data_IF_370492992936
#
_entry.id   IF_370492992936
#
_cell.length_a   1.000
_cell.length_b   1.000
_cell.length_c   1.000
_cell.angle_alpha   90.00
_cell.angle_beta   90.00
_cell.angle_gamma   90.00
#
_symmetry.space_group_name_H-M   'P 1'
#
loop_
_entity.id
_entity.type
_entity.pdbx_description
1 polymer ?
#
# COMPACT_ATOMS: atom_id res chain seq x y z
N UNK A 1 -17.55 4.03 -19.70
CA UNK A 1 -16.39 3.49 -18.89
C UNK A 1 -16.12 4.72 -18.11
N UNK A 2 -16.36 4.24 -16.62
CA UNK A 2 -16.14 5.98 -16.15
C UNK A 2 -14.97 5.97 -16.06
N UNK A 3 -14.12 6.70 -16.13
CA UNK A 3 -12.80 7.50 -16.33
C UNK A 3 -12.31 7.63 -14.81
N UNK A 4 -11.54 6.46 -14.15
CA UNK A 4 -10.76 6.46 -12.80
C UNK A 4 -9.59 7.64 -12.74
N UNK A 5 -10.09 8.65 -13.56
CA UNK A 5 -8.58 9.33 -14.22
C UNK A 5 -8.72 10.52 -12.84
N UNK A 6 -7.35 10.58 -12.28
CA UNK A 6 -7.12 11.91 -11.31
C UNK A 6 -6.20 13.08 -12.24
N UNK A 7 -6.88 14.11 -12.96
CA UNK A 7 -6.81 15.10 -13.56
C UNK A 7 -5.39 15.58 -13.00
N UNK A 8 -4.48 15.66 -13.56
CA UNK A 8 -2.90 16.31 -13.48
C UNK A 8 -3.38 18.21 -13.85
N UNK A 9 -3.69 18.70 -12.60
CA UNK A 9 -3.49 20.44 -13.39
C UNK A 9 -2.75 20.83 -14.21
N UNK A 10 -2.90 21.67 -15.08
CA UNK A 10 -2.15 22.09 -16.55
C UNK A 10 -1.04 23.46 -15.65
N UNK A 11 -1.17 23.43 -14.44
CA UNK A 11 -0.07 24.32 -13.64
C UNK A 11 1.47 23.28 -12.80
N UNK A 12 2.54 23.77 -13.03
CA UNK A 12 3.90 22.72 -12.57
C UNK A 12 3.17 22.82 -11.33
N UNK A 13 3.43 23.85 -10.83
CA UNK A 13 3.17 23.27 -9.23
C UNK A 13 2.26 22.97 -8.66
N UNK A 14 0.76 22.48 -9.11
CA UNK A 14 0.14 21.70 -8.40
C UNK A 14 0.28 19.96 -9.13
N UNK A 15 0.82 19.94 -9.94
CA UNK A 15 1.46 18.66 -10.64
C UNK A 15 2.69 18.09 -9.80
N UNK A 16 3.28 19.18 -8.87
CA UNK A 16 4.09 18.22 -8.27
C UNK A 16 3.42 18.08 -7.37
N UNK A 17 2.23 18.54 -6.44
CA UNK A 17 1.68 17.81 -5.35
C UNK A 17 1.12 16.54 -5.52
N UNK A 18 0.92 16.13 -6.67
CA UNK A 18 0.35 14.71 -6.82
C UNK A 18 1.50 14.06 -6.71
N UNK A 19 3.02 14.26 -7.73
CA UNK A 19 3.87 13.77 -7.78
C UNK A 19 4.68 13.21 -6.12
N UNK A 20 4.37 14.20 -5.68
CA UNK A 20 5.23 14.23 -4.34
C UNK A 20 4.51 13.55 -3.35
N UNK A 21 3.43 13.26 -3.45
CA UNK A 21 2.33 12.66 -2.77
C UNK A 21 2.35 11.11 -3.61
N UNK A 22 2.48 10.51 -4.64
CA UNK A 22 3.57 9.43 -4.76
C UNK A 22 4.61 9.13 -4.55
N UNK A 23 5.38 9.94 -4.51
CA UNK A 23 6.75 10.21 -3.72
C UNK A 23 6.52 9.48 -2.48
N UNK A 24 5.75 10.03 -1.69
CA UNK A 24 5.48 9.56 -0.59
C UNK A 24 5.44 7.84 0.06
N UNK A 25 4.34 7.82 -1.36
CA UNK A 25 3.86 6.84 -1.68
C UNK A 25 5.42 5.17 -1.60
N UNK A 26 6.04 5.68 -2.84
CA UNK A 26 6.96 5.17 -2.97
C UNK A 26 8.37 5.13 -1.63
N UNK A 27 8.79 6.22 -1.02
CA UNK A 27 9.30 6.06 0.37
C UNK A 27 8.75 5.24 0.89
N UNK A 28 7.90 5.08 1.24
CA UNK A 28 6.82 4.22 2.40
C UNK A 28 7.21 2.73 1.73
N UNK A 29 7.23 2.11 0.44
CA UNK A 29 7.27 1.05 0.48
C UNK A 29 8.30 0.43 -0.13
N UNK A 30 9.30 1.43 -0.59
CA UNK A 30 10.66 0.74 -0.70
C UNK A 30 11.75 2.41 -0.56
N UNK A 31 12.03 2.15 1.37
CA UNK A 31 12.99 3.02 1.76
C UNK A 31 14.32 3.42 1.22
N UNK A 32 14.63 1.98 0.97
CA UNK A 32 16.09 1.84 0.47
C UNK A 32 16.31 1.75 -1.19
N UNK A 33 15.05 1.43 -1.54
CA UNK A 33 15.43 1.19 -3.02
C UNK A 33 15.94 2.64 -4.46
N UNK A 34 15.08 3.34 -3.56
CA UNK A 34 15.82 5.11 -4.14
C UNK A 34 16.46 5.88 -3.39
N UNK A 35 17.42 6.28 -3.68
CA UNK A 35 18.01 7.48 -3.34
C UNK A 35 17.55 8.93 -3.47
N UNK A 36 17.37 9.70 -2.30
CA UNK A 36 16.68 11.01 -2.36
C UNK A 36 16.92 11.69 -3.47
N UNK A 37 15.63 12.07 -4.18
CA UNK A 37 15.33 13.02 -5.26
C UNK A 37 15.39 12.08 -6.52
N UNK A 38 15.68 11.11 -6.45
CA UNK A 38 15.80 9.79 -7.96
C UNK A 38 14.34 8.76 -8.33
N UNK A 39 13.76 9.12 -7.03
CA UNK A 39 12.06 8.82 -7.11
C UNK A 39 11.13 10.13 -7.61
N UNK A 40 11.32 11.21 -7.44
CA UNK A 40 10.28 12.63 -8.31
C UNK A 40 11.10 12.54 -8.90
N UNK A 41 12.12 12.99 -9.89
CA UNK A 41 12.64 12.77 -10.88
C UNK A 41 12.29 11.43 -11.98
N UNK A 42 12.26 9.94 -11.59
CA UNK A 42 11.30 9.13 -12.25
C UNK A 42 9.90 9.48 -12.39
N UNK A 43 8.62 9.29 -11.44
CA UNK A 43 7.90 9.72 -11.39
C UNK A 43 7.63 11.31 -12.58
N UNK A 44 8.32 12.45 -12.34
CA UNK A 44 8.51 13.60 -13.53
C UNK A 44 8.46 13.24 -14.79
N UNK A 45 9.68 11.57 -14.87
CA UNK A 45 9.77 11.44 -16.40
C UNK A 45 8.62 10.24 -16.72
N UNK A 46 8.09 9.95 -16.00
CA UNK A 46 6.96 8.65 -16.25
C UNK A 46 5.45 9.30 -16.63
N UNK A 47 4.93 10.22 -16.01
CA UNK A 47 4.04 11.39 -15.80
C UNK A 47 4.43 12.59 -16.08
N UNK A 48 4.93 13.38 -16.81
CA UNK A 48 5.00 14.67 -17.18
C UNK A 48 4.28 14.82 -18.53
N UNK A 49 4.62 14.20 -19.35
CA UNK A 49 3.47 13.85 -20.59
C UNK A 49 2.20 13.59 -20.65
N UNK A 50 1.57 13.08 -19.38
CA UNK A 50 0.54 12.69 -19.10
C UNK A 50 -0.90 14.13 -18.47
N UNK A 51 -1.61 14.37 -18.76
CA UNK A 51 -2.89 15.17 -18.39
C UNK A 51 -3.58 14.45 -17.10
N UNK A 52 -3.45 13.34 -16.89
CA UNK A 52 -4.28 12.54 -16.07
C UNK A 52 -3.28 11.55 -15.46
N UNK A 53 -2.96 11.28 -14.33
CA UNK A 53 -3.21 9.98 -13.69
C UNK A 53 -4.42 8.52 -13.62
N UNK A 54 -4.14 7.83 -13.85
CA UNK A 54 -5.14 6.56 -13.33
C UNK A 54 -4.29 6.16 -12.38
N UNK A 55 -5.05 5.66 -11.65
CA UNK A 55 -5.01 4.63 -10.17
C UNK A 55 -4.25 3.52 -10.77
N UNK A 56 -4.65 2.88 -11.90
CA UNK A 56 -3.84 1.61 -12.78
C UNK A 56 -3.03 1.71 -12.75
N UNK A 57 -2.06 3.01 -13.77
CA UNK A 57 -1.14 3.43 -13.84
C UNK A 57 0.14 3.12 -12.88
N UNK A 58 -0.31 4.05 -11.88
CA UNK A 58 0.38 4.03 -10.08
C UNK A 58 0.02 2.23 -9.60
N UNK A 59 -0.53 1.83 -10.05
CA UNK A 59 -0.67 0.03 -9.72
C UNK A 59 0.58 -0.56 -10.53
N UNK A 60 0.49 0.12 -11.97
CA UNK A 60 1.48 -0.74 -12.91
C UNK A 60 3.16 -0.26 -12.32
N UNK A 61 3.09 0.76 -12.18
CA UNK A 61 4.29 1.09 -12.02
C UNK A 61 4.90 0.63 -10.26
N UNK A 62 4.20 0.98 -9.37
CA UNK A 62 4.20 0.11 -8.07
C UNK A 62 5.15 -1.42 -8.54
N UNK A 63 3.42 -2.42 -8.81
CA UNK A 63 3.95 -3.25 -9.63
C UNK A 63 5.27 -3.85 -10.08
N UNK A 64 5.63 -2.59 -10.79
CA UNK A 64 6.78 -2.77 -11.90
C UNK A 64 8.26 -2.37 -11.18
N UNK A 65 8.17 -1.97 -9.87
CA UNK A 65 8.94 -1.98 -8.94
C UNK A 65 9.38 -2.35 -7.68
N UNK A 66 8.58 -3.85 -7.59
CA UNK A 66 8.19 -5.03 -7.05
C UNK A 66 8.03 -4.92 -5.94
N UNK A 67 6.90 -3.68 -5.70
CA UNK A 67 6.18 -2.52 -4.56
C UNK A 67 4.51 -4.24 -4.45
N UNK A 68 4.42 -4.97 -3.67
CA UNK A 68 3.27 -5.60 -3.51
C UNK A 68 2.27 -4.74 -3.02
N UNK A 69 1.08 -4.71 -4.01
CA UNK A 69 -0.21 -3.85 -3.61
C UNK A 69 -1.40 -4.84 -3.72
N UNK A 70 -2.67 -4.51 -2.82
CA UNK A 70 -3.81 -4.93 -3.06
C UNK A 70 -4.37 -4.21 -3.25
N UNK A 71 -5.40 -4.53 -4.66
CA UNK A 71 -6.32 -3.92 -4.93
C UNK A 71 -7.47 -4.16 -4.44
N UNK A 72 -8.31 -2.83 -3.83
CA UNK A 72 -9.60 -3.43 -3.64
C UNK A 72 -11.12 -2.96 -4.31
N UNK A 73 -10.82 -3.27 -5.83
CA UNK A 73 -11.86 -3.10 -6.29
C UNK A 73 -13.58 -2.95 -6.09
N UNK A 74 -13.36 -4.96 -5.27
CA UNK A 74 -14.24 -5.43 -4.78
C UNK A 74 -15.02 -4.79 -3.92
N UNK A 75 -14.43 -3.97 -3.07
CA UNK A 75 -14.53 -3.78 -1.85
C UNK A 75 -15.12 -2.21 -2.40
N UNK A 76 -14.95 -1.38 -2.84
CA UNK A 76 -14.86 0.13 -3.40
C UNK A 76 -16.69 0.11 -4.18
N UNK A 77 -16.76 -1.37 -5.24
CA UNK A 77 -17.85 -1.42 -6.21
C UNK A 77 -18.78 -1.67 -5.06
N UNK A 78 -18.76 -2.30 -3.95
CA UNK A 78 -19.66 -2.68 -2.74
C UNK A 78 -20.21 -1.28 -1.95
N UNK A 79 -19.44 -0.18 -2.34
CA UNK A 79 -19.34 1.10 -1.60
C UNK A 79 -19.80 1.70 -2.16
N UNK A 80 -20.13 2.05 -3.63
CA UNK A 80 -20.80 2.50 -4.55
C UNK A 80 -22.25 2.38 -4.54
N UNK A 81 -22.23 0.93 -4.15
CA UNK A 81 -23.39 0.57 -4.20
C UNK A 81 -24.76 0.78 -2.88
N UNK A 82 -23.48 1.33 -1.75
CA UNK A 82 -24.54 1.93 -0.77
C UNK A 82 -23.93 1.10 0.42
N UNK A 83 -22.82 0.11 0.05
CA UNK A 83 -22.45 -0.69 1.72
C UNK A 83 -21.09 -0.49 1.84
N UNK A 84 -20.70 0.49 2.71
CA UNK A 84 -19.46 1.32 2.74
C UNK A 84 -18.52 0.61 3.97
N UNK A 85 -19.60 -0.10 4.33
CA UNK A 85 -18.94 -0.80 5.74
C UNK A 85 -17.95 -1.79 5.38
N UNK A 86 -18.04 -2.51 4.50
CA UNK A 86 -16.80 -3.49 4.24
C UNK A 86 -15.62 -2.77 4.48
N UNK A 87 -15.47 -1.86 3.34
CA UNK A 87 -14.49 -1.00 3.09
C UNK A 87 -13.92 -0.40 3.88
N UNK A 88 -14.71 0.25 5.10
CA UNK A 88 -14.47 0.93 6.03
C UNK A 88 -13.44 0.15 7.00
N UNK A 89 -14.10 -1.14 7.24
CA UNK A 89 -13.64 -2.26 7.89
C UNK A 89 -12.34 -2.88 7.60
N UNK A 90 -11.98 -2.54 5.90
CA UNK A 90 -10.94 -3.50 5.67
C UNK A 90 -9.67 -2.49 5.35
N UNK A 91 -10.21 -1.24 5.28
CA UNK A 91 -9.02 -0.17 5.68
C UNK A 91 -8.65 0.24 7.03
N UNK A 92 -9.71 -0.02 7.95
CA UNK A 92 -9.15 0.14 9.13
C UNK A 92 -8.48 -1.03 9.42
N UNK A 93 -8.37 -1.93 9.27
CA UNK A 93 -7.78 -3.31 9.42
C UNK A 93 -6.25 -3.80 9.23
N UNK A 94 -6.40 -2.87 7.93
CA UNK A 94 -5.21 -2.71 7.19
C UNK A 94 -3.52 -1.07 7.73
N UNK A 95 -4.85 -0.55 8.17
CA UNK A 95 -4.07 0.53 9.08
C UNK A 95 -3.18 0.32 10.54
N UNK A 96 -3.67 -0.85 11.02
CA UNK A 96 -3.48 -1.74 12.13
C UNK A 96 -2.13 -2.37 11.94
N UNK A 97 -2.13 -3.03 10.75
CA UNK A 97 -0.89 -3.85 10.00
C UNK A 97 0.31 -2.90 9.43
N UNK A 98 -0.36 -1.46 9.61
CA UNK A 98 0.61 -0.64 9.15
C UNK A 98 1.01 -0.47 7.66
N UNK A 99 -0.04 -0.58 6.91
CA UNK A 99 -0.29 -0.68 5.33
C UNK A 99 -0.76 0.70 5.26
N UNK A 100 -0.24 1.28 4.14
CA UNK A 100 -0.77 2.84 3.90
C UNK A 100 -1.91 2.33 2.27
N UNK A 101 -2.98 3.69 2.59
CA UNK A 101 -3.71 2.95 1.55
C UNK A 101 -3.97 4.17 0.34
N UNK A 102 -3.85 4.31 -0.82
CA UNK A 102 -3.97 5.41 -1.64
C UNK A 102 -5.05 4.84 -2.77
N UNK A 103 -5.88 6.44 -2.08
CA UNK A 103 -7.99 6.67 -2.64
C UNK A 103 -7.52 7.58 -3.77
N UNK A 104 -8.49 7.03 -4.77
CA UNK A 104 -9.04 7.96 -5.70
C UNK A 104 -10.51 8.37 -5.25
N UNK A 105 -10.62 9.71 -5.21
CA UNK A 105 -12.02 10.38 -5.18
C UNK A 105 -12.36 11.18 -6.11
N UNK A 106 -13.76 11.34 -6.30
CA UNK A 106 -14.00 11.92 -7.48
C UNK A 106 -14.29 13.90 -7.37
N UNK A 107 -14.69 13.91 -5.93
CA UNK A 107 -14.88 15.43 -5.97
C UNK A 107 -14.08 15.76 -4.62
N UNK A 108 -13.04 16.72 -4.48
CA UNK A 108 -12.41 17.12 -3.36
C UNK A 108 -12.57 18.38 -2.92
N UNK A 109 -13.95 19.00 -3.66
CA UNK A 109 -15.08 19.84 -2.77
C UNK A 109 -15.39 19.26 -1.69
N UNK A 110 -15.97 18.40 -1.74
CA UNK A 110 -16.72 17.63 -0.48
C UNK A 110 -16.06 17.08 0.53
N UNK A 111 -14.69 17.32 0.89
CA UNK A 111 -13.46 17.00 1.35
C UNK A 111 -13.26 18.33 2.36
N UNK A 112 -13.29 18.01 3.70
CA UNK A 112 -13.17 18.84 4.86
C UNK A 112 -12.13 18.60 6.56
N UNK A 113 -11.49 19.23 6.74
CA UNK A 113 -11.00 19.41 7.91
C UNK A 113 -11.63 18.69 9.62
N UNK A 114 -11.15 17.76 9.51
CA UNK A 114 -12.18 17.37 10.88
C UNK A 114 -12.28 18.32 12.16
N UNK A 115 -11.13 19.40 12.24
CA UNK A 115 -11.18 20.63 13.32
C UNK A 115 -11.45 21.59 12.86
N UNK A 116 -11.59 22.02 12.27
CA UNK A 116 -11.97 23.17 11.52
C UNK A 116 -13.59 23.19 10.84
N UNK A 117 -13.74 21.81 10.48
CA UNK A 117 -15.21 21.69 9.83
C UNK A 117 -15.06 22.49 7.95
N UNK A 118 -13.81 23.26 7.65
CA UNK A 118 -13.93 23.71 6.90
C UNK A 118 -13.29 23.03 5.42
N UNK A 119 -13.94 23.43 3.99
CA UNK A 119 -13.62 22.77 2.90
C UNK A 119 -12.29 22.85 2.75
N UNK A 120 -11.37 21.84 2.36
CA UNK A 120 -10.08 21.38 1.65
C UNK A 120 -9.80 22.70 0.39
N UNK A 121 -11.00 22.50 -0.26
CA UNK A 121 -10.70 23.29 -1.44
C UNK A 121 -11.87 23.52 -2.29
N UNK A 122 -11.97 24.59 -2.83
CA UNK A 122 -13.66 25.21 -3.49
C UNK A 122 -13.47 24.36 -5.20
N UNK A 123 -12.70 23.47 -5.10
CA UNK A 123 -12.48 22.60 -6.68
C UNK A 123 -12.85 21.90 -6.29
N UNK A 124 -13.93 21.58 -7.84
CA UNK A 124 -14.90 20.41 -8.20
C UNK A 124 -14.04 19.34 -9.00
N UNK A 125 -13.18 18.67 -8.59
CA UNK A 125 -12.24 17.86 -9.28
C UNK A 125 -11.91 17.01 -8.14
N UNK A 126 -11.42 15.05 -9.53
CA UNK A 126 -11.05 14.36 -8.58
C UNK A 126 -9.08 14.34 -8.00
N UNK A 127 -8.93 14.24 -6.74
CA UNK A 127 -7.77 14.35 -6.21
C UNK A 127 -7.09 12.23 -5.87
N UNK A 128 -6.30 12.04 -5.34
CA UNK A 128 -5.69 11.66 -4.28
C UNK A 128 -5.62 11.53 -3.24
N UNK A 129 -5.73 10.73 -1.87
CA UNK A 129 -5.71 10.46 -0.63
C UNK A 129 -4.69 9.67 -0.15
N UNK A 130 -3.46 10.11 0.23
CA UNK A 130 -3.27 8.69 1.24
C UNK A 130 -3.29 8.53 2.43
N UNK A 131 -3.95 7.42 3.23
CA UNK A 131 -4.25 7.59 3.81
C UNK A 131 -3.34 6.80 4.90
N UNK A 132 -2.64 7.21 5.77
CA UNK A 132 -1.82 6.60 6.57
C UNK A 132 -2.14 6.09 8.14
N UNK A 133 -3.59 6.65 8.95
CA UNK A 133 -4.20 6.00 9.82
C UNK A 133 -5.45 6.14 10.10
N UNK A 134 -5.76 6.14 11.23
CA UNK A 134 -7.00 6.85 11.84
C UNK A 134 -7.12 6.69 13.19
N UNK A 135 -8.16 7.47 13.50
CA UNK A 135 -8.71 7.50 15.02
C UNK A 135 -9.99 6.83 15.18
N UNK A 136 -9.86 6.34 16.62
CA UNK A 136 -10.78 5.14 16.94
C UNK A 136 -11.82 6.15 17.70
N UNK A 137 -11.14 7.38 18.87
CA UNK A 137 -12.22 8.16 19.48
C UNK A 137 -12.94 8.85 18.85
N UNK A 138 -12.54 9.37 17.39
CA UNK A 138 -13.23 10.28 16.70
C UNK A 138 -13.18 9.81 15.13
N UNK A 139 -14.24 9.81 14.04
CA UNK A 139 -14.24 8.84 12.92
C UNK A 139 -14.11 9.29 11.91
N UNK A 140 -12.43 9.70 12.00
CA UNK A 140 -11.69 10.47 10.80
C UNK A 140 -10.75 9.78 11.07
N UNK A 141 -9.77 9.81 9.34
CA UNK A 141 -8.63 9.36 9.09
C UNK A 141 -7.56 10.41 8.74
N UNK A 142 -6.34 10.03 8.89
CA UNK A 142 -5.12 10.83 8.64
C UNK A 142 -5.04 10.35 7.04
N UNK A 143 -4.83 11.74 6.38
CA UNK A 143 -4.58 11.85 5.15
C UNK A 143 -3.55 12.48 4.38
N UNK A 144 -2.70 12.26 3.66
CA UNK A 144 -2.00 13.37 2.99
C UNK A 144 -2.82 13.62 1.50
N UNK A 145 -3.32 14.87 1.11
CA UNK A 145 -4.04 15.00 0.09
C UNK A 145 -3.25 15.67 -1.17
N UNK A 146 -3.65 15.27 -2.30
CA UNK A 146 -3.17 15.67 -3.78
C UNK A 146 -3.75 16.73 -3.95
N UNK A 147 -3.84 17.79 -3.35
CA UNK A 147 -4.33 19.46 -3.28
C UNK A 147 -2.88 20.02 -3.65
N UNK A 148 -3.19 21.36 -4.03
CA UNK A 148 -1.79 22.74 -3.78
C UNK A 148 -2.04 23.01 -2.77
N UNK A 149 -0.58 22.88 -2.11
CA UNK A 149 0.00 22.81 -0.98
C UNK A 149 -0.27 22.25 0.11
N UNK A 150 -1.17 21.55 -0.16
CA UNK A 150 -1.55 20.01 0.62
C UNK A 150 -0.60 18.78 0.77
N UNK A 151 -0.17 18.09 0.12
CA UNK A 151 0.54 16.89 -0.15
C UNK A 151 1.72 16.55 0.69
N UNK A 152 2.02 17.73 1.76
CA UNK A 152 3.11 17.00 2.59
C UNK A 152 2.62 17.49 4.14
N UNK A 153 1.25 18.13 4.17
CA UNK A 153 0.59 18.01 5.02
C UNK A 153 -0.42 17.04 5.51
N UNK A 154 0.01 16.70 6.61
CA UNK A 154 -0.99 15.56 6.95
C UNK A 154 -2.49 15.87 7.88
N UNK A 155 -3.41 16.13 7.26
CA UNK A 155 -5.13 16.31 6.93
C UNK A 155 -6.11 15.31 7.90
N UNK A 156 -6.52 15.94 8.98
CA UNK A 156 -7.43 14.45 9.21
C UNK A 156 -9.20 14.80 8.72
N UNK A 157 -9.72 13.96 7.91
CA UNK A 157 -10.83 14.12 7.24
C UNK A 157 -11.79 13.22 7.90
N UNK A 158 -13.26 13.48 8.10
CA UNK A 158 -13.96 12.51 8.43
C UNK A 158 -14.31 11.49 7.80
N UNK A 159 -14.39 10.48 7.88
CA UNK A 159 -14.80 9.05 6.68
C UNK A 159 -15.93 9.33 5.99
N UNK A 160 -16.99 10.07 6.77
CA UNK A 160 -18.14 10.27 5.73
C UNK A 160 -17.87 11.81 4.64
N UNK A 161 -16.56 12.35 5.03
CA UNK A 161 -16.32 13.32 3.99
C UNK A 161 -16.05 12.58 3.04
N UNK A 162 -14.87 11.40 3.54
CA UNK A 162 -14.34 10.81 1.79
C UNK A 162 -15.20 9.83 1.07
N UNK A 163 -16.60 9.43 2.11
CA UNK A 163 -18.01 8.89 0.95
C UNK A 163 -18.20 9.31 0.14
N UNK A 164 -18.67 10.52 0.53
CA UNK A 164 -19.41 11.57 -0.23
C UNK A 164 -18.49 12.56 -1.25
N UNK A 165 -17.16 12.52 -0.86
CA UNK A 165 -16.22 12.66 -1.80
C UNK A 165 -16.35 11.66 -3.26
N UNK A 166 -17.04 10.69 -3.14
CA UNK A 166 -17.11 9.67 -3.80
C UNK A 166 -15.82 8.69 -4.18
N UNK A 167 -15.28 7.60 -3.25
CA UNK A 167 -14.36 6.60 -3.82
C UNK A 167 -14.43 6.00 -5.15
N UNK A 168 -13.73 6.18 -5.85
CA UNK A 168 -13.68 5.96 -7.41
C UNK A 168 -12.73 4.41 -7.17
N UNK A 169 -11.49 4.56 -7.01
CA UNK A 169 -10.64 2.94 -6.55
C UNK A 169 -9.58 3.43 -5.10
N UNK A 170 -9.60 2.23 -4.65
CA UNK A 170 -8.33 2.24 -3.52
C UNK A 170 -7.77 1.33 -3.64
N UNK A 171 -5.88 1.59 -3.98
CA UNK A 171 -4.96 0.95 -3.54
C UNK A 171 -4.30 0.32 -2.28
N UNK A 172 -4.28 -0.87 -1.77
CA UNK A 172 -3.25 -0.81 -0.35
C UNK A 172 -1.85 -1.04 -0.79
N UNK A 173 -1.08 -0.62 -0.11
CA UNK A 173 0.40 -0.66 -0.46
C UNK A 173 1.22 -1.24 0.76
N UNK A 174 1.16 -2.41 0.74
CA UNK A 174 2.21 -3.31 1.72
C UNK A 174 3.44 -2.78 2.23
N UNK A 175 3.40 -2.83 3.36
CA UNK A 175 4.89 -2.08 3.96
C UNK A 175 6.00 -3.07 3.41
N UNK A 176 7.16 -2.74 3.65
CA UNK A 176 8.12 -3.16 2.59
C UNK A 176 8.12 -4.35 3.70
N UNK A 177 8.67 -5.84 2.52
CA UNK A 177 9.50 -6.69 3.41
C UNK A 177 10.54 -6.66 4.07
N UNK A 178 10.84 -7.31 5.66
CA UNK A 178 11.73 -6.64 6.42
C UNK A 178 12.93 -7.69 5.92
N UNK A 179 14.35 -6.80 5.31
CA UNK A 179 15.01 -7.83 5.14
C UNK A 179 15.28 -9.16 5.43
N UNK A 180 15.67 -10.26 4.40
CA UNK A 180 15.25 -11.93 5.25
C UNK A 180 16.78 -11.56 5.97
N UNK A 181 16.16 -12.30 6.95
CA UNK A 181 17.46 -12.54 8.53
C UNK A 181 18.26 -13.43 7.80
N UNK A 182 18.77 -13.39 6.72
CA UNK A 182 19.98 -14.46 6.47
C UNK A 182 20.39 -15.40 7.14
N UNK A 183 20.99 -15.50 8.60
CA UNK A 183 21.69 -15.68 9.61
C UNK A 183 20.40 -16.70 10.02
N UNK A 184 18.96 -16.05 10.31
CA UNK A 184 18.48 -16.72 10.99
C UNK A 184 17.72 -17.86 9.72
N UNK A 185 17.71 -17.87 8.75
CA UNK A 185 17.40 -18.55 7.74
C UNK A 185 18.56 -19.65 7.99
N UNK A 186 19.40 -19.56 7.90
CA UNK A 186 20.82 -20.00 7.75
C UNK A 186 21.19 -21.48 8.83
N UNK A 187 20.63 -20.62 10.12
CA UNK A 187 20.87 -20.89 11.17
C UNK A 187 19.27 -22.73 11.18
N UNK A 188 18.34 -22.12 10.87
CA UNK A 188 16.83 -22.92 10.93
C UNK A 188 17.56 -23.87 9.34
N UNK A 189 18.04 -24.09 8.54
CA UNK A 189 18.63 -25.05 7.81
C UNK A 189 19.51 -25.83 8.33
N UNK A 190 20.57 -25.20 8.66
CA UNK A 190 21.64 -26.04 9.85
C UNK A 190 20.49 -27.09 11.03
N UNK A 191 19.99 -26.75 11.60
CA UNK A 191 19.07 -26.93 12.71
C UNK A 191 18.31 -28.46 11.86
N UNK A 192 17.53 -28.16 10.66
CA UNK A 192 17.16 -29.00 9.98
C UNK A 192 18.13 -30.18 9.81
N UNK A 193 19.20 -29.90 8.96
CA UNK A 193 20.20 -31.15 8.52
C UNK A 193 20.67 -31.51 9.47
N UNK A 194 20.87 -30.82 10.49
CA UNK A 194 21.43 -31.57 12.48
C UNK A 194 19.93 -32.91 12.97
N UNK A 195 18.82 -32.13 12.75
CA UNK A 195 18.09 -33.09 12.88
C UNK A 195 17.64 -34.09 11.88
N UNK A 196 17.75 -33.44 10.67
CA UNK A 196 17.99 -35.17 9.73
C UNK A 196 19.18 -36.43 9.99
N UNK A 197 20.07 -35.85 10.21
CA UNK A 197 21.47 -36.50 10.40
C UNK A 197 21.15 -36.70 11.80
N UNK A 198 20.53 -36.55 13.10
CA UNK A 198 20.24 -37.54 14.17
C UNK A 198 18.97 -38.66 13.61
N UNK A 199 17.51 -38.14 13.02
CA UNK A 199 17.07 -38.89 12.74
C UNK A 199 17.13 -40.21 11.38
N UNK A 200 18.30 -40.04 10.67
CA UNK A 200 18.91 -41.41 9.98
C UNK A 200 19.68 -42.12 11.13
N UNK A 201 20.52 -41.41 11.99
CA UNK A 201 21.05 -42.12 12.85
C UNK A 201 20.21 -42.89 13.95
N UNK A 202 19.43 -42.08 14.61
CA UNK A 202 17.94 -43.32 14.92
C UNK A 202 17.59 -44.21 14.60
N UNK A 203 17.32 -43.98 13.02
CA UNK A 203 16.49 -45.32 12.14
C UNK A 203 17.97 -46.36 11.71
N UNK A 204 19.12 -45.91 11.51
CA UNK A 204 19.66 -46.95 11.72
C UNK A 204 20.51 -47.61 12.96
N UNK A 205 20.34 -47.14 14.34
CA UNK A 205 19.98 -47.86 15.41
C UNK A 205 18.95 -48.84 15.23
N UNK A 206 17.64 -48.34 15.26
CA UNK A 206 16.57 -49.29 15.24
C UNK A 206 16.53 -50.25 14.55
N UNK A 207 16.79 -50.21 13.17
CA UNK A 207 16.87 -51.20 12.30
C UNK A 207 17.96 -52.15 12.59
N UNK A 208 19.49 -52.05 13.60
CA UNK A 208 20.17 -52.67 13.36
C UNK A 208 19.81 -53.07 15.17
N UNK A 209 18.93 -52.83 16.02
CA UNK A 209 18.04 -53.94 17.00
C UNK A 209 17.15 -54.49 16.56
N UNK A 210 16.63 -54.04 15.51
CA UNK A 210 15.78 -55.23 14.85
C UNK A 210 16.75 -56.15 13.81
N UNK A 211 17.46 -56.51 13.89
CA UNK A 211 18.11 -57.56 13.47
C UNK A 211 18.32 -57.01 11.61
N UNK A 212 18.15 -56.55 11.38
CA UNK A 212 18.02 -56.26 9.83
C UNK A 212 19.06 -55.53 9.46
N UNK A 213 19.81 -56.57 9.32
CA UNK A 213 21.12 -56.30 7.90
C UNK A 213 20.53 -55.94 6.96
N UNK A 214 21.23 -54.42 6.16
CA UNK A 214 21.14 -53.94 5.20
C UNK A 214 21.72 -55.28 4.02
N UNK A 215 21.25 -56.07 3.48
CA UNK A 215 21.41 -57.07 2.85
C UNK A 215 21.75 -56.02 1.35
N UNK A 216 23.11 -55.36 1.28
CA UNK A 216 23.81 -54.66 0.43
C UNK A 216 24.42 -55.53 -0.31
N UNK A 217 23.80 -56.47 -1.17
CA UNK A 217 24.46 -57.61 -2.28
C UNK A 217 25.47 -57.16 -3.10
N UNK A 218 26.74 -57.10 -3.47
CA UNK A 218 27.93 -57.27 -4.31
C UNK A 218 27.85 -56.13 -4.87
#
# INVERSE_FOLDING_TARGET
>A
MSDHLVTLPDAGAVRHDVLDLLALVGHFAAPDSYPPGRLEQELLARFAGEASVAISDIATWLSGAGIAILDQKDLVAQARAGNAAPLHTELQAQNDRGVIQLLAVSSADQLADAASGRPLTDQVAPCFLVRVGYSDADPYGYYYVGLPGLSHTQTRIPWQNVLVAGITDVLSVQPPKPAADLSAATDALHIMEQALATMQAAHATVQAALGIASEQSI
#
